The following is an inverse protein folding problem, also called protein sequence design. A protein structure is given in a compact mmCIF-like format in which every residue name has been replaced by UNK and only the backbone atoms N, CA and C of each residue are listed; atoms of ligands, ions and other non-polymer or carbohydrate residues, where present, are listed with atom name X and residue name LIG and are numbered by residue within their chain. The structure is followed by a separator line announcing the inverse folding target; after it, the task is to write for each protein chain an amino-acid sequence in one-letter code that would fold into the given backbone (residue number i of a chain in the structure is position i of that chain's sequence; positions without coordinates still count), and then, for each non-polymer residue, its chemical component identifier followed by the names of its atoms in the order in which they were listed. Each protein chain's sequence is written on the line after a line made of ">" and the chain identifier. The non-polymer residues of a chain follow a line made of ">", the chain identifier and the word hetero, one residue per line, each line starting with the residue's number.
data_IF_576459168417
#
_entry.id   IF_576459168417
#
_cell.length_a   1.000
_cell.length_b   1.000
_cell.length_c   1.000
_cell.angle_alpha   90.00
_cell.angle_beta   90.00
_cell.angle_gamma   90.00
#
_symmetry.space_group_name_H-M   'P 1'
#
loop_
_entity.id
_entity.type
_entity.pdbx_description
1 polymer ?
#
# COMPACT_ATOMS: atom_id res chain seq x y z
N UNK A 1 9.46 -11.25 -1.49
CA UNK A 1 9.03 -9.81 -2.14
C UNK A 1 7.81 -10.27 -2.96
N UNK A 2 6.73 -9.43 -3.10
CA UNK A 2 5.72 -10.04 -4.02
C UNK A 2 5.97 -9.57 -4.85
N UNK A 3 5.24 -10.14 -6.46
CA UNK A 3 5.88 -10.24 -7.84
C UNK A 3 4.60 -8.79 -8.37
N UNK A 4 5.62 -7.73 -8.50
CA UNK A 4 4.77 -6.39 -8.86
C UNK A 4 4.17 -6.42 -10.02
N UNK A 5 4.15 -7.57 -11.28
CA UNK A 5 3.31 -7.86 -11.56
C UNK A 5 1.87 -8.92 -11.40
N UNK A 6 2.36 -9.29 -10.40
CA UNK A 6 1.34 -9.80 -9.91
C UNK A 6 0.10 -9.06 -8.91
N UNK A 7 0.59 -8.32 -8.81
CA UNK A 7 0.10 -6.77 -7.67
C UNK A 7 -0.79 -5.82 -8.59
N UNK A 8 -0.19 -5.72 -10.14
CA UNK A 8 -0.52 -5.37 -10.72
C UNK A 8 -2.10 -5.88 -11.25
N UNK A 9 -1.96 -6.91 -12.04
CA UNK A 9 -2.69 -7.93 -12.19
C UNK A 9 -4.06 -8.13 -11.38
N UNK A 10 -3.69 -8.44 -10.22
CA UNK A 10 -4.75 -8.17 -8.74
C UNK A 10 -5.33 -6.79 -8.76
N UNK A 11 -4.85 -6.06 -8.82
CA UNK A 11 -6.15 -4.93 -8.59
C UNK A 11 -6.89 -4.35 -10.37
N UNK A 12 -6.18 -4.75 -11.34
CA UNK A 12 -6.87 -5.05 -12.43
C UNK A 12 -8.19 -5.64 -12.56
N UNK A 13 -7.96 -6.71 -11.92
CA UNK A 13 -9.18 -7.70 -11.07
C UNK A 13 -10.19 -7.53 -10.13
N UNK A 14 -9.44 -6.58 -9.71
CA UNK A 14 -10.38 -6.08 -8.51
C UNK A 14 -11.09 -4.74 -9.09
N UNK A 15 -10.55 -4.24 -9.67
CA UNK A 15 -11.33 -3.01 -10.67
C UNK A 15 -11.66 -3.20 -12.12
N UNK A 16 -12.38 -3.90 -12.86
CA UNK A 16 -12.55 -3.97 -14.08
C UNK A 16 -12.75 -2.85 -14.73
N UNK A 17 -11.75 -2.54 -15.85
CA UNK A 17 -12.01 -1.28 -16.08
C UNK A 17 -11.01 -0.09 -15.98
N UNK A 18 -10.25 -0.59 -15.05
CA UNK A 18 -8.87 0.24 -15.07
C UNK A 18 -8.09 -0.33 -16.48
N UNK A 19 -7.46 0.55 -17.00
CA UNK A 19 -6.15 0.77 -17.61
C UNK A 19 -5.38 0.05 -17.03
N UNK A 20 -4.50 -0.91 -17.34
CA UNK A 20 -3.14 -1.73 -16.76
C UNK A 20 -1.87 -0.53 -17.01
N UNK A 21 -1.84 -0.24 -17.72
CA UNK A 21 -0.76 0.39 -17.87
C UNK A 21 -0.42 2.05 -17.05
N UNK A 22 -1.61 2.30 -16.81
CA UNK A 22 -2.10 3.76 -15.49
C UNK A 22 -1.72 2.99 -14.08
N UNK A 23 -2.10 2.10 -13.79
CA UNK A 23 -2.13 1.07 -12.80
C UNK A 23 -0.43 1.00 -12.27
N UNK A 24 0.12 0.23 -13.17
CA UNK A 24 1.58 0.22 -13.31
C UNK A 24 2.59 1.59 -13.26
N UNK A 25 2.12 2.57 -13.71
CA UNK A 25 2.93 4.22 -13.49
C UNK A 25 2.65 4.58 -12.22
N UNK A 26 1.23 3.95 -12.06
CA UNK A 26 1.00 4.89 -10.30
C UNK A 26 1.74 4.08 -9.53
N UNK A 27 1.62 2.50 -9.49
CA UNK A 27 2.39 1.66 -8.70
C UNK A 27 3.24 1.55 -8.45
N UNK A 28 4.63 2.27 -9.32
CA UNK A 28 5.82 2.29 -9.58
C UNK A 28 6.16 3.90 -8.71
N UNK A 29 5.57 4.98 -8.67
CA UNK A 29 5.42 5.89 -8.45
C UNK A 29 4.98 5.87 -7.04
N UNK A 30 4.38 5.17 -6.33
CA UNK A 30 4.12 5.49 -5.15
C UNK A 30 4.99 4.10 -4.81
N UNK A 31 5.90 3.02 -4.80
CA UNK A 31 6.92 2.13 -4.72
C UNK A 31 8.15 3.16 -4.19
N UNK A 32 8.35 3.76 -5.66
CA UNK A 32 9.64 5.52 -5.01
C UNK A 32 9.36 6.38 -4.38
N UNK A 33 8.53 6.68 -3.94
CA UNK A 33 8.44 7.68 -3.32
C UNK A 33 7.41 7.41 -1.71
N UNK A 34 7.11 6.55 -1.44
CA UNK A 34 6.29 6.37 -0.25
C UNK A 34 6.71 5.06 0.16
N UNK A 35 7.73 5.60 1.62
CA UNK A 35 8.61 4.94 2.35
C UNK A 35 7.83 3.53 3.06
N UNK A 36 6.41 3.77 3.33
CA UNK A 36 6.14 3.06 4.05
C UNK A 36 5.32 1.36 3.58
N UNK A 37 5.61 1.65 2.16
CA UNK A 37 5.08 0.50 0.81
C UNK A 37 6.68 -0.59 1.80
N UNK A 38 7.82 0.42 1.33
CA UNK A 38 9.06 -0.75 1.35
C UNK A 38 8.83 -1.60 3.31
N UNK A 39 8.88 -0.18 3.68
CA UNK A 39 8.51 -0.49 5.49
C UNK A 39 7.65 -1.70 6.08
N UNK A 40 6.49 -1.90 5.26
CA UNK A 40 5.22 -2.82 5.00
C UNK A 40 5.69 -3.97 4.50
N UNK A 41 5.87 -3.91 3.26
CA UNK A 41 6.42 -5.27 2.98
C UNK A 41 7.79 -5.82 3.32
N UNK A 42 8.59 -5.26 4.61
CA UNK A 42 9.69 -5.73 5.12
C UNK A 42 9.22 -5.78 6.37
N UNK A 43 8.28 -5.70 6.75
CA UNK A 43 7.77 -5.68 8.56
C UNK A 43 6.53 -6.89 8.02
N UNK A 44 6.04 -7.37 7.08
CA UNK A 44 5.27 -8.67 6.88
C UNK A 44 6.09 -9.95 6.69
N UNK A 45 7.55 -9.84 5.92
CA UNK A 45 8.67 -10.43 5.32
C UNK A 45 9.28 -10.90 7.23
N UNK A 46 9.80 -10.09 7.81
CA UNK A 46 10.33 -10.57 9.09
C UNK A 46 8.84 -10.66 10.48
N UNK A 47 8.16 -10.64 10.29
CA UNK A 47 6.98 -11.42 11.42
C UNK A 47 7.05 -12.46 11.69
N UNK A 48 7.45 -12.90 12.80
CA UNK A 48 7.90 -14.18 13.57
C UNK A 48 6.12 -15.14 13.47
N UNK A 49 4.94 -14.71 13.09
CA UNK A 49 3.86 -15.16 12.90
C UNK A 49 3.10 -14.71 12.06
N UNK A 50 1.83 -15.70 11.55
CA UNK A 50 1.35 -14.89 10.18
C UNK A 50 -0.04 -14.56 11.38
N UNK A 51 -0.18 -14.87 12.17
CA UNK A 51 -1.60 -14.81 12.95
C UNK A 51 -1.72 -12.71 13.39
N UNK A 52 -0.93 -12.28 12.99
CA UNK A 52 -1.22 -10.79 12.88
C UNK A 52 -1.89 -10.31 12.55
N UNK A 53 -3.13 -9.26 12.33
CA UNK A 53 -3.75 -8.45 11.61
C UNK A 53 -3.92 -7.17 11.72
N UNK A 54 -2.89 -6.97 9.93
CA UNK A 54 -3.17 -5.73 9.51
C UNK A 54 -4.11 -4.33 9.24
N UNK A 55 -4.69 -4.12 9.60
CA UNK A 55 -6.10 -3.17 9.66
C UNK A 55 -5.55 -1.16 8.93
N UNK A 56 -5.50 -1.27 7.62
CA UNK A 56 -5.57 -0.09 7.27
C UNK A 56 -6.72 0.29 7.20
N UNK A 57 -6.95 2.05 8.08
CA UNK A 57 -8.10 2.73 8.11
C UNK A 57 -7.82 3.87 7.20
N UNK A 58 -8.10 3.83 6.12
CA UNK A 58 -8.08 4.94 5.21
C UNK A 58 -8.69 5.95 5.61
N UNK A 59 -9.94 5.88 6.34
CA UNK A 59 -11.04 6.53 7.11
C UNK A 59 -10.94 7.04 7.67
N UNK A 60 -9.54 6.61 8.76
CA UNK A 60 -9.39 7.58 10.13
C UNK A 60 -8.26 8.28 10.03
N UNK A 61 -8.24 9.23 10.60
CA UNK A 61 -6.98 9.91 11.57
C UNK A 61 -6.02 9.65 12.04
N UNK A 62 -4.91 9.71 12.12
CA UNK A 62 -4.08 9.20 12.71
C UNK A 62 -4.17 9.89 14.71
N UNK A 63 -3.66 9.37 14.99
CA UNK A 63 -3.59 9.51 16.84
C UNK A 63 -2.74 10.36 17.10
N UNK A 64 -3.56 11.88 17.37
CA UNK A 64 -2.92 12.80 17.91
C UNK A 64 -2.89 13.59 16.51
N UNK A 65 -2.89 13.68 15.02
CA UNK A 65 -2.72 14.37 14.34
C UNK A 65 -3.53 15.64 13.97
N UNK A 66 -3.64 16.61 13.06
CA UNK A 66 -4.50 17.45 12.62
C UNK A 66 -5.76 17.16 11.96
N UNK A 67 -7.30 17.82 12.16
CA UNK A 67 -8.23 17.39 11.38
C UNK A 67 -8.09 16.83 9.79
N UNK A 68 -7.48 17.09 8.85
CA UNK A 68 -7.23 17.36 7.45
C UNK A 68 -6.07 16.39 7.39
N UNK A 69 -5.05 16.59 8.27
CA UNK A 69 -3.98 15.03 7.93
C UNK A 69 -4.05 13.54 7.35
N UNK A 70 -4.13 13.43 6.03
CA UNK A 70 -4.74 12.53 5.80
C UNK A 70 -3.02 11.82 5.33
N UNK A 71 -2.44 10.73 5.71
CA UNK A 71 -1.11 10.10 5.45
C UNK A 71 0.22 10.92 4.90
N UNK A 72 -0.09 12.21 5.17
CA UNK A 72 1.70 12.76 4.84
C UNK A 72 2.61 12.22 5.69
N UNK A 73 3.81 11.58 5.31
CA UNK A 73 5.15 10.99 5.73
C UNK A 73 5.43 12.62 6.89
N UNK A 74 6.27 12.20 8.03
CA UNK A 74 6.75 13.00 8.55
C UNK A 74 8.25 13.08 8.36
#
# INVERSE_FOLDING_TARGET
>A
MGDDRKEVQQRCKNMPGVRQDIVEKLQRMVHEHQIYVDLFKTALQRMPTDQYKVLIRADMKPAGEHARRFNEPV
#
